data_IF_587158102503
#
_entry.id   IF_587158102503
#
_cell.length_a   1.000
_cell.length_b   1.000
_cell.length_c   1.000
_cell.angle_alpha   90.00
_cell.angle_beta   90.00
_cell.angle_gamma   90.00
#
_symmetry.space_group_name_H-M   'P 1'
#
loop_
_entity.id
_entity.type
_entity.pdbx_description
1 polymer ?
#
# COMPACT_ATOMS: atom_id res chain seq x y z
N UNK A 1 -30.41 -16.38 35.51
CA UNK A 1 -29.45 -16.63 34.89
C UNK A 1 -29.11 -15.33 33.92
N UNK A 2 -29.25 -13.97 34.03
CA UNK A 2 -29.29 -13.05 32.85
C UNK A 2 -27.74 -13.02 32.31
N UNK A 3 -28.54 -13.21 30.90
CA UNK A 3 -27.58 -13.68 29.40
C UNK A 3 -26.76 -11.73 29.29
N UNK A 4 -25.99 -11.57 29.92
CA UNK A 4 -25.07 -10.19 29.40
C UNK A 4 -24.67 -10.34 28.23
N UNK A 5 -25.62 -9.74 27.42
CA UNK A 5 -25.43 -9.98 25.76
C UNK A 5 -24.20 -8.49 25.77
N UNK A 6 -22.93 -8.60 25.83
CA UNK A 6 -21.95 -7.32 25.65
C UNK A 6 -22.40 -6.86 24.45
N UNK A 7 -22.71 -5.55 24.09
CA UNK A 7 -23.24 -4.67 23.11
C UNK A 7 -21.65 -4.93 22.21
N UNK A 8 -21.80 -5.12 21.29
CA UNK A 8 -20.09 -5.04 20.67
C UNK A 8 -20.05 -4.11 19.86
N UNK A 9 -19.52 -3.15 20.38
CA UNK A 9 -19.14 -2.12 20.04
C UNK A 9 -18.81 -1.98 18.28
N UNK A 10 -19.09 -1.14 17.98
CA UNK A 10 -18.59 -0.72 16.37
C UNK A 10 -17.03 -0.85 16.27
N UNK A 11 -16.45 -1.39 15.27
CA UNK A 11 -15.29 -1.52 14.70
C UNK A 11 -15.04 0.08 14.87
N UNK A 12 -13.36 0.25 14.77
CA UNK A 12 -12.96 1.42 14.46
C UNK A 12 -12.57 1.68 12.96
N UNK A 13 -12.33 0.59 12.54
CA UNK A 13 -12.42 0.81 10.81
C UNK A 13 -13.62 -0.37 10.13
N UNK A 14 -14.02 0.22 9.21
CA UNK A 14 -14.92 -0.92 8.75
C UNK A 14 -14.24 -1.96 7.81
N UNK A 15 -15.29 -3.02 7.88
CA UNK A 15 -14.26 -4.01 7.14
C UNK A 15 -14.82 -3.49 5.56
N UNK A 16 -15.58 -3.14 5.49
CA UNK A 16 -15.80 -2.58 3.89
C UNK A 16 -14.90 -1.40 3.27
N UNK A 17 -14.64 -0.66 4.47
CA UNK A 17 -13.56 -0.24 3.89
C UNK A 17 -12.05 -0.27 3.73
N UNK A 18 -11.77 -1.11 4.61
CA UNK A 18 -10.33 -2.04 4.36
C UNK A 18 -10.49 -3.03 2.68
N UNK A 19 -11.38 -3.36 2.62
CA UNK A 19 -11.98 -4.37 0.95
C UNK A 19 -12.09 -3.10 0.20
N UNK A 20 -12.45 -1.83 0.05
CA UNK A 20 -12.71 -1.05 -0.76
C UNK A 20 -10.84 -0.41 -0.99
N UNK A 21 -10.45 -0.04 -0.16
CA UNK A 21 -8.78 0.38 -0.39
C UNK A 21 -7.74 -0.92 -1.07
N UNK A 22 -8.10 -1.96 -0.15
CA UNK A 22 -7.27 -3.26 -0.60
C UNK A 22 -7.69 -3.45 -2.34
N UNK A 23 -8.80 -3.08 -2.93
CA UNK A 23 -9.24 -3.49 -4.27
C UNK A 23 -9.15 -1.91 -5.32
N UNK A 24 -8.81 -0.80 -4.42
CA UNK A 24 -8.14 0.54 -5.70
C UNK A 24 -6.92 0.08 -5.60
N UNK A 25 -6.06 -0.31 -4.50
CA UNK A 25 -4.74 -0.69 -4.77
C UNK A 25 -4.08 -1.97 -5.53
N UNK A 26 -5.30 -2.66 -6.33
CA UNK A 26 -5.05 -3.70 -7.17
C UNK A 26 -4.32 -4.30 -6.37
N UNK A 27 -4.60 -4.99 -5.04
CA UNK A 27 -3.96 -5.77 -4.31
C UNK A 27 -5.26 -6.90 -4.25
N UNK A 28 -4.71 -8.43 -4.25
CA UNK A 28 -5.31 -9.43 -3.60
C UNK A 28 -5.57 -9.65 -1.97
N UNK A 29 -6.18 -10.64 -1.34
CA UNK A 29 -6.15 -10.41 0.26
C UNK A 29 -4.55 -10.72 0.76
N UNK A 30 -3.97 -11.90 0.42
CA UNK A 30 -2.91 -11.84 -0.04
C UNK A 30 -1.60 -11.17 -0.03
N UNK A 31 -1.89 -10.70 -1.04
CA UNK A 31 -1.47 -9.27 -1.26
C UNK A 31 -1.01 -8.42 -0.13
N UNK A 32 -2.47 -7.95 0.30
CA UNK A 32 -2.34 -7.08 1.23
C UNK A 32 -1.83 -7.80 2.55
N UNK A 33 -2.25 -8.70 3.07
CA UNK A 33 -1.89 -9.42 4.35
C UNK A 33 -0.48 -9.36 4.14
N UNK A 34 0.16 -9.45 3.56
CA UNK A 34 1.74 -9.04 3.06
C UNK A 34 2.21 -7.79 3.83
N UNK A 35 1.62 -6.98 3.23
CA UNK A 35 1.80 -5.67 3.33
C UNK A 35 1.84 -5.14 4.94
N UNK A 36 0.63 -5.74 5.01
CA UNK A 36 0.38 -5.74 6.94
C UNK A 36 1.00 -6.41 7.83
N UNK A 37 1.72 -7.33 7.37
CA UNK A 37 2.74 -8.39 7.99
C UNK A 37 1.81 -9.41 8.54
N UNK A 38 0.56 -9.79 8.37
CA UNK A 38 -0.42 -10.88 8.51
C UNK A 38 -0.93 -11.93 8.14
N UNK A 39 -1.20 -12.81 8.72
CA UNK A 39 -2.16 -13.90 7.98
C UNK A 39 -3.17 -13.58 7.05
N UNK A 40 -3.40 -14.24 5.72
CA UNK A 40 -4.49 -13.91 4.87
C UNK A 40 -6.11 -14.30 5.77
N UNK A 41 -6.03 -15.18 6.33
CA UNK A 41 -7.03 -14.91 7.14
C UNK A 41 -7.91 -14.04 8.04
N UNK A 42 -6.77 -13.38 8.41
CA UNK A 42 -6.79 -12.17 9.51
C UNK A 42 -7.37 -10.54 8.46
N UNK A 43 -6.67 -10.32 7.22
CA UNK A 43 -7.63 -9.81 6.30
C UNK A 43 -8.70 -10.28 5.95
N UNK A 44 -9.12 -11.50 5.43
CA UNK A 44 -10.67 -11.99 5.27
C UNK A 44 -11.27 -11.64 7.06
N UNK A 45 -11.02 -11.88 7.53
CA UNK A 45 -11.75 -11.45 9.03
C UNK A 45 -11.95 -9.80 9.11
N UNK A 46 -10.94 -9.06 8.57
CA UNK A 46 -10.73 -7.77 8.80
C UNK A 46 -12.00 -7.01 8.18
N UNK A 47 -12.03 -7.69 6.72
CA UNK A 47 -12.89 -7.20 5.61
C UNK A 47 -14.49 -7.71 6.25
N UNK A 48 -14.81 -8.95 6.82
CA UNK A 48 -16.01 -9.77 7.26
C UNK A 48 -15.93 -8.43 8.45
N UNK A 49 -15.49 -7.95 9.17
CA UNK A 49 -16.13 -8.00 10.65
C UNK A 49 -15.44 -6.54 10.87
N UNK A 50 -14.83 -5.89 10.41
CA UNK A 50 -13.97 -4.52 10.46
C UNK A 50 -12.58 -4.79 11.52
N UNK A 51 -11.84 -3.61 12.06
CA UNK A 51 -10.80 -4.13 13.05
C UNK A 51 -10.84 -3.22 13.97
N UNK A 52 -11.17 -3.78 15.07
CA UNK A 52 -11.04 -2.82 16.50
C UNK A 52 -9.67 -2.61 17.10
N UNK A 53 -9.40 -1.46 16.67
CA UNK A 53 -7.31 -0.68 16.70
C UNK A 53 -7.11 -1.13 17.95
N UNK A 54 -8.09 -1.16 18.74
CA UNK A 54 -6.72 -1.34 20.38
C UNK A 54 -6.17 -3.02 20.85
N UNK A 55 -6.68 -3.84 19.96
CA UNK A 55 -6.55 -5.18 20.21
C UNK A 55 -5.37 -6.13 19.26
N UNK A 56 -5.61 -5.49 17.67
CA UNK A 56 -4.60 -5.96 17.12
C UNK A 56 -3.37 -4.99 16.87
N UNK A 57 -2.32 -6.19 16.85
CA UNK A 57 -0.85 -5.78 17.00
C UNK A 57 -0.35 -5.12 15.48
N UNK A 58 -1.57 -5.38 14.27
CA UNK A 58 -1.70 -4.99 12.98
C UNK A 58 -2.51 -3.79 13.00
N UNK A 59 -2.61 -3.31 13.48
CA UNK A 59 -3.43 -1.93 13.80
C UNK A 59 -2.83 -0.70 13.22
N UNK A 60 -1.19 -0.45 13.86
CA UNK A 60 -0.25 0.36 13.30
C UNK A 60 0.11 0.46 11.97
N UNK A 61 0.39 -0.75 11.50
CA UNK A 61 0.35 -0.87 9.80
C UNK A 61 -0.50 -0.69 9.35
N UNK A 62 -1.75 -0.74 9.48
CA UNK A 62 -3.15 -0.61 8.51
C UNK A 62 -3.12 1.40 8.58
N UNK A 63 -2.55 1.96 10.01
CA UNK A 63 -3.31 3.23 10.11
C UNK A 63 -1.65 3.99 9.12
N UNK A 64 -0.22 2.94 9.47
CA UNK A 64 0.66 3.79 8.76
C UNK A 64 0.01 4.06 7.55
N UNK A 65 0.15 2.72 6.74
CA UNK A 65 -0.69 2.69 5.31
C UNK A 65 -1.68 3.67 4.60
N UNK A 66 -2.84 4.23 5.46
CA UNK A 66 -3.83 4.60 5.64
C UNK A 66 -3.05 6.30 5.77
N UNK A 67 -2.26 6.58 6.27
CA UNK A 67 -1.55 7.84 6.71
C UNK A 67 -0.67 8.42 5.86
N UNK A 68 -0.12 7.34 4.87
CA UNK A 68 0.83 8.19 4.25
C UNK A 68 0.09 7.79 2.72
N UNK A 69 -0.88 7.19 2.69
CA UNK A 69 -1.93 7.70 1.10
C UNK A 69 -2.11 8.80 1.49
N UNK A 70 -2.81 9.54 2.43
CA UNK A 70 -3.39 10.47 2.71
C UNK A 70 -2.22 11.85 2.32
N UNK A 71 -1.28 11.42 2.89
CA UNK A 71 0.05 12.49 2.64
C UNK A 71 0.51 12.26 1.47
N UNK A 72 0.50 11.12 0.66
CA UNK A 72 1.13 11.52 -0.84
C UNK A 72 -0.02 12.48 -1.64
N UNK A 73 -1.08 11.61 -1.40
CA UNK A 73 -2.47 13.18 -1.71
C UNK A 73 -2.50 14.39 -1.59
N UNK A 74 -2.32 14.89 -0.25
CA UNK A 74 -1.90 15.93 0.22
C UNK A 74 -0.67 17.06 -0.34
N UNK A 75 0.30 16.14 -0.23
CA UNK A 75 1.84 15.92 -0.89
C UNK A 75 2.40 15.60 -1.31
N UNK A 76 2.06 15.32 -2.77
CA UNK A 76 2.92 14.41 -3.72
C UNK A 76 4.43 14.60 -4.02
N UNK A 77 5.25 16.12 -3.66
CA UNK A 77 6.46 16.52 -3.56
C UNK A 77 7.14 15.73 -2.31
N UNK A 78 6.74 14.84 -1.80
CA UNK A 78 7.19 14.10 -0.92
C UNK A 78 7.62 12.45 -1.70
N UNK A 79 5.91 11.51 -1.85
CA UNK A 79 5.93 11.13 -2.87
C UNK A 79 4.55 10.70 -3.88
N UNK A 80 4.34 10.82 -4.58
CA UNK A 80 3.24 10.97 -5.31
C UNK A 80 2.47 9.57 -4.99
N UNK A 81 0.96 9.82 -4.90
CA UNK A 81 -0.07 8.67 -4.80
C UNK A 81 0.67 7.59 -5.59
N UNK A 82 0.57 7.57 -7.14
CA UNK A 82 1.21 7.16 -8.01
C UNK A 82 2.20 5.86 -7.83
N UNK A 83 3.08 6.76 -7.34
CA UNK A 83 4.63 6.45 -6.86
C UNK A 83 4.04 5.09 -6.00
N UNK A 84 3.68 5.67 -4.85
CA UNK A 84 3.01 5.06 -3.80
C UNK A 84 2.52 4.00 -3.77
N UNK A 85 1.60 3.88 -4.50
CA UNK A 85 0.94 2.66 -4.99
C UNK A 85 1.36 1.90 -5.94
N UNK A 86 2.42 2.39 -6.90
CA UNK A 86 3.75 0.96 -7.41
C UNK A 86 4.43 0.24 -6.37
N UNK A 87 5.01 1.28 -5.74
CA UNK A 87 5.94 0.43 -4.75
C UNK A 87 4.99 -0.79 -3.74
N UNK A 88 3.75 -0.30 -3.46
CA UNK A 88 3.36 -1.07 -2.85
C UNK A 88 2.85 -2.87 -3.63
N UNK A 89 2.27 -2.12 -5.01
CA UNK A 89 2.14 -3.14 -5.51
C UNK A 89 3.47 -4.22 -6.10
N UNK A 90 4.24 -3.39 -6.21
CA UNK A 90 5.90 -4.42 -6.22
C UNK A 90 6.30 -5.10 -5.06
N UNK A 91 6.37 -4.54 -3.99
CA UNK A 91 6.25 -4.63 -2.34
C UNK A 91 5.27 -6.17 -2.37
N UNK A 92 4.31 -6.01 -2.71
CA UNK A 92 3.33 -7.02 -2.54
C UNK A 92 3.38 -8.24 -3.01
N UNK A 93 4.54 -8.19 -4.25
CA UNK A 93 4.81 -9.22 -5.98
C UNK A 93 6.32 -9.34 -5.16
N UNK A 94 7.10 -9.17 -3.96
CA UNK A 94 8.49 -9.09 -4.08
C UNK A 94 9.31 -9.05 -5.50
N UNK A 95 8.56 -8.00 -5.73
CA UNK A 95 9.32 -7.40 -7.17
C UNK A 95 9.88 -5.69 -6.88
N UNK A 96 10.01 -5.20 -5.85
CA UNK A 96 11.30 -4.58 -5.29
C UNK A 96 12.52 -4.55 -5.36
N UNK A 97 13.07 -5.76 -4.82
CA UNK A 97 14.15 -5.74 -4.69
C UNK A 97 15.02 -6.23 -6.58
N UNK A 98 14.20 -6.93 -7.21
CA UNK A 98 14.03 -7.28 -8.91
C UNK A 98 14.78 -5.46 -9.45
N UNK A 99 13.56 -4.65 -8.62
CA UNK A 99 13.66 -3.34 -9.16
C UNK A 99 15.15 -2.88 -8.82
N UNK A 100 15.55 -2.77 -8.20
CA UNK A 100 16.74 -2.07 -7.69
C UNK A 100 18.20 -3.12 -8.38
N UNK A 101 18.25 -3.74 -9.33
CA UNK A 101 19.36 -4.68 -9.26
C UNK A 101 20.18 -3.61 -10.59
N UNK A 102 20.08 -2.83 -10.61
CA UNK A 102 20.94 -1.83 -11.02
C UNK A 102 22.15 -1.29 -10.39
N UNK A 103 21.80 -1.21 -9.75
CA UNK A 103 21.82 -0.41 -7.80
C UNK A 103 22.80 -1.55 -6.97
N UNK A 104 22.51 -2.71 -6.64
CA UNK A 104 22.18 -4.06 -6.21
C UNK A 104 24.11 -3.75 -5.61
N UNK A 105 24.82 -3.52 -5.98
CA UNK A 105 26.35 -3.21 -5.52
C UNK A 105 26.71 -1.61 -4.52
N UNK A 106 24.82 -0.74 -4.81
CA UNK A 106 25.59 -0.07 -3.63
C UNK A 106 24.68 0.04 -2.53
N UNK A 107 24.08 -1.58 -2.38
CA UNK A 107 22.97 -1.33 -1.81
C UNK A 107 23.50 -3.20 -0.75
N UNK A 108 23.51 -2.63 1.10
CA UNK A 108 24.01 -3.30 1.87
C UNK A 108 23.18 -5.10 2.10
N UNK A 109 23.49 -6.10 1.70
CA UNK A 109 22.58 -7.31 2.20
C UNK A 109 21.47 -6.99 2.68
N UNK A 110 21.04 -6.72 4.09
CA UNK A 110 20.04 -6.41 4.94
C UNK A 110 19.40 -5.71 4.55
N UNK A 111 19.81 -4.12 3.48
CA UNK A 111 18.80 -3.19 3.44
C UNK A 111 17.95 -3.89 2.47
N UNK A 112 18.66 -4.37 1.20
CA UNK A 112 18.04 -5.77 -0.07
C UNK A 112 16.89 -6.73 0.50
N UNK A 113 17.50 -7.38 1.67
CA UNK A 113 16.55 -8.18 2.14
C UNK A 113 15.49 -7.36 2.88
N UNK A 114 15.25 -6.62 3.78
CA UNK A 114 14.12 -5.23 4.32
C UNK A 114 13.27 -4.98 2.85
N UNK A 115 14.03 -4.46 2.02
CA UNK A 115 13.16 -3.98 0.41
C UNK A 115 12.34 -5.38 0.01
N UNK A 116 12.77 -6.22 0.20
CA UNK A 116 12.80 -7.70 -0.59
C UNK A 116 11.55 -8.12 0.54
N UNK A 117 11.22 -7.47 1.68
CA UNK A 117 10.30 -8.10 2.46
C UNK A 117 9.06 -8.64 1.98
N UNK A 118 8.69 -7.70 1.17
CA UNK A 118 7.04 -7.10 1.28
C UNK A 118 6.43 -6.51 1.62
N UNK A 119 6.79 -6.26 2.71
CA UNK A 119 6.12 -5.53 4.32
C UNK A 119 6.12 -3.96 3.26
N UNK A 120 4.91 -3.21 4.01
CA UNK A 120 5.00 -1.59 4.30
C UNK A 120 6.47 -1.09 4.53
N UNK A 121 7.13 -1.80 5.51
CA UNK A 121 8.39 -1.23 6.07
C UNK A 121 9.14 -1.27 4.83
N UNK A 122 9.44 -2.27 3.98
CA UNK A 122 10.00 -2.83 2.75
C UNK A 122 9.78 -1.59 1.63
N UNK A 123 8.63 -1.39 1.51
CA UNK A 123 8.41 0.43 0.75
C UNK A 123 8.69 1.24 0.98
N UNK A 124 8.90 1.54 2.60
CA UNK A 124 9.77 3.29 3.17
C UNK A 124 11.34 2.71 2.96
N UNK A 125 11.72 1.92 3.11
CA UNK A 125 13.22 1.88 2.33
C UNK A 125 13.54 2.50 0.90
N UNK A 126 12.69 1.19 0.57
CA UNK A 126 12.91 1.59 -1.14
C UNK A 126 12.34 3.19 -1.45
N UNK A 127 11.74 3.65 -0.98
CA UNK A 127 11.40 5.13 -1.17
C UNK A 127 12.38 5.68 -0.66
N UNK A 128 13.18 5.47 0.62
CA UNK A 128 14.36 6.38 1.03
C UNK A 128 15.70 6.14 0.25
N UNK A 129 15.88 4.80 -0.29
CA UNK A 129 16.83 4.81 -1.13
C UNK A 129 16.42 5.61 -2.58
N UNK A 130 15.42 5.49 -3.25
CA UNK A 130 15.14 7.21 -3.85
C UNK A 130 15.27 7.98 -3.85
N UNK A 131 15.34 8.52 -2.74
CA UNK A 131 15.54 9.94 -2.22
C UNK A 131 17.02 9.70 -2.54
N UNK A 132 17.74 9.12 -1.66
CA UNK A 132 19.46 9.04 -2.04
C UNK A 132 19.74 8.86 -3.59
N UNK A 133 19.40 8.30 -4.16
CA UNK A 133 19.91 8.35 -5.53
C UNK A 133 19.17 9.68 -6.07
N UNK A 134 18.04 10.22 -6.12
CA UNK A 134 17.76 11.83 -6.26
C UNK A 134 18.70 12.92 -5.90
N UNK A 135 18.87 12.67 -4.88
CA UNK A 135 20.42 13.18 -3.91
C UNK A 135 21.59 13.53 -4.66
N UNK A 136 21.91 12.03 -5.14
CA UNK A 136 23.17 12.04 -5.95
C UNK A 136 23.21 12.27 -7.27
N UNK A 137 22.07 12.66 -7.86
CA UNK A 137 21.79 12.99 -9.86
C UNK A 137 21.64 11.83 -10.27
N UNK A 138 21.11 10.67 -9.40
CA UNK A 138 20.54 9.36 -10.54
C UNK A 138 19.11 9.37 -10.61
N UNK A 139 18.65 8.58 -11.65
CA UNK A 139 17.03 7.88 -11.44
C UNK A 139 16.48 7.19 -10.93
N UNK A 140 15.64 6.97 -10.43
CA UNK A 140 15.22 5.75 -10.00
C UNK A 140 14.95 4.86 -10.69
N UNK A 141 15.10 3.54 -10.94
CA UNK A 141 14.70 2.68 -12.15
C UNK A 141 13.24 2.77 -12.69
N UNK A 142 12.09 3.58 -12.23
CA UNK A 142 10.98 3.21 -12.47
C UNK A 142 10.70 4.53 -13.47
N UNK A 143 11.94 5.86 -13.25
CA UNK A 143 11.50 6.94 -14.73
C UNK A 143 12.43 6.56 -15.65
N UNK A 144 12.89 5.72 -16.03
CA UNK A 144 13.37 5.10 -17.17
C UNK A 144 12.40 4.37 -17.93
N UNK A 145 11.43 3.61 -17.28
CA UNK A 145 10.75 2.25 -17.72
C UNK A 145 9.34 3.23 -18.21
N UNK A 146 9.19 4.19 -19.30
CA UNK A 146 7.82 5.06 -19.35
C UNK A 146 6.96 4.24 -19.50
N UNK A 147 5.86 5.19 -18.98
CA UNK A 147 4.74 4.45 -18.31
C UNK A 147 3.91 3.48 -19.77
N UNK A 148 2.98 2.39 -18.41
CA UNK A 148 1.89 1.40 -19.40
C UNK A 148 1.69 0.85 -18.09
N UNK A 149 1.44 1.50 -16.94
CA UNK A 149 0.46 0.88 -15.70
C UNK A 149 -1.08 0.75 -15.48
N UNK A 150 -1.37 1.55 -16.11
CA UNK A 150 -3.16 1.59 -15.91
C UNK A 150 -3.82 0.87 -16.31
N UNK A 151 -3.04 -0.39 -17.44
CA UNK A 151 -3.87 -1.66 -17.25
C UNK A 151 -3.90 -2.31 -16.00
N UNK A 152 -3.56 -2.47 -14.94
CA UNK A 152 -3.78 -3.16 -14.03
C UNK A 152 -4.29 -2.49 -12.91
N UNK A 153 -5.26 -1.50 -13.11
CA UNK A 153 -6.31 -1.37 -12.34
C UNK A 153 -7.74 -1.67 -12.90
N UNK A 154 -8.18 -2.83 -12.45
CA UNK A 154 -9.40 -3.93 -12.32
C UNK A 154 -10.35 -3.17 -12.06
N UNK A 155 -11.75 -3.23 -13.06
CA UNK A 155 -12.74 -1.98 -13.19
C UNK A 155 -13.81 -2.78 -11.47
N UNK A 156 -14.04 -2.00 -10.15
CA UNK A 156 -14.70 -2.33 -9.26
C UNK A 156 -15.11 -1.10 -8.68
N UNK A 157 -16.57 -0.20 -8.27
CA UNK A 157 -17.49 -0.12 -7.77
C UNK A 157 -17.20 0.40 -6.34
N UNK A 158 -17.74 1.99 -6.62
CA UNK A 158 -18.91 2.69 -5.28
C UNK A 158 -18.57 2.36 -3.97
N UNK A 159 -18.29 3.61 -3.01
CA UNK A 159 -17.90 4.96 -3.10
C UNK A 159 -17.19 5.62 -2.31
N UNK A 160 -15.80 5.59 -2.29
CA UNK A 160 -15.51 7.05 -2.27
C UNK A 160 -15.49 8.05 -2.62
N UNK A 161 -17.18 9.16 -3.37
CA UNK A 161 -16.37 9.57 -4.35
C UNK A 161 -15.76 10.86 -4.91
N UNK A 162 -14.75 11.15 -4.03
CA UNK A 162 -14.01 12.59 -4.28
C UNK A 162 -12.98 11.76 -4.52
N UNK A 163 -12.28 10.45 -3.96
CA UNK A 163 -11.18 9.82 -3.90
C UNK A 163 -10.82 9.45 -5.41
N UNK A 164 -12.16 8.14 -5.53
CA UNK A 164 -12.51 7.36 -7.04
C UNK A 164 -12.54 8.78 -8.15
N UNK A 165 -13.11 9.34 -7.76
CA UNK A 165 -13.34 10.54 -9.22
C UNK A 165 -11.84 11.23 -9.49
N UNK A 166 -11.32 11.57 -8.23
CA UNK A 166 -9.63 11.86 -8.83
C UNK A 166 -9.30 10.98 -9.29
N UNK A 167 -8.89 9.44 -8.77
CA UNK A 167 -8.13 8.58 -9.41
C UNK A 167 -8.76 8.49 -11.28
N UNK A 168 -9.98 8.14 -11.42
CA UNK A 168 -10.72 8.21 -12.98
C UNK A 168 -10.60 9.14 -13.38
N UNK A 169 -10.52 10.60 -13.12
CA UNK A 169 -10.61 11.59 -13.53
C UNK A 169 -8.76 12.06 -14.44
N UNK A 170 -7.91 11.36 -13.49
CA UNK A 170 -6.42 11.08 -14.14
C UNK A 170 -6.14 9.95 -14.74
N UNK A 171 -6.75 9.00 -15.25
CA UNK A 171 -6.98 7.79 -16.00
C UNK A 171 -7.35 8.33 -16.95
N UNK A 172 -8.59 8.84 -17.73
CA UNK A 172 -8.78 9.54 -18.47
C UNK A 172 -8.49 10.46 -19.55
N UNK A 173 -7.52 11.31 -18.74
CA UNK A 173 -7.01 12.70 -19.07
C UNK A 173 -5.60 12.99 -19.90
N UNK A 174 -5.22 11.69 -19.85
CA UNK A 174 -3.72 11.02 -20.21
C UNK A 174 -4.00 9.96 -21.87
N UNK A 175 -4.91 10.51 -22.29
CA UNK A 175 -4.72 10.00 -24.30
C UNK A 175 -4.71 11.07 -24.78
#
# INVERSE_FOLDING_TARGET
MANGGKEKLAPVVSGEYIRKLRVSLGLTQLQFAKLMEVGNVTVANWEKNGLDGTRSSSFPNFKYLTTLLKQSMKHPELVSSEKLARYLKLASNHELMPYYLPYIKELEADYLNVINSGSLTGVLFALLFDKELERRGKTAPADEAGENYLNLIGPSGAEDKELLEALERQAKNGR
#
